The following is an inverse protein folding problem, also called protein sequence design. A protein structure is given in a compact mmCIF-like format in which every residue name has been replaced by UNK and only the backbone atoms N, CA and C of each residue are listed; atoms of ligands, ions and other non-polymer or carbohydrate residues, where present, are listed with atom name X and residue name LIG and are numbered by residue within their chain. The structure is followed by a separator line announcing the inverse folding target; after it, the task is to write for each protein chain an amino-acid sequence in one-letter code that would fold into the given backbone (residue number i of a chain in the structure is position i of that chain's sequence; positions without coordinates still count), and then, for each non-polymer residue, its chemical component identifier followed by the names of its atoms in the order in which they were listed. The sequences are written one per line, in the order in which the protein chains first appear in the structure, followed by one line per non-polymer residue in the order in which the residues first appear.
data_IF_168443921063
#
_entry.id   IF_168443921063
#
_cell.length_a   1.000
_cell.length_b   1.000
_cell.length_c   1.000
_cell.angle_alpha   90.00
_cell.angle_beta   90.00
_cell.angle_gamma   90.00
#
_symmetry.space_group_name_H-M   'P 1'
#
loop_
_entity.id
_entity.type
_entity.pdbx_description
1 polymer ?
#
# COMPACT_ATOMS: atom_id res chain seq x y z
N UNK A 1 56.11 -47.68 -13.18
CA UNK A 1 55.73 -48.69 -12.04
C UNK A 1 55.61 -47.56 -10.82
N UNK A 2 53.94 -48.40 -10.14
CA UNK A 2 53.57 -47.25 -9.30
C UNK A 2 52.61 -46.61 -9.38
N UNK A 3 51.09 -47.07 -9.20
CA UNK A 3 50.34 -45.95 -8.95
C UNK A 3 49.55 -45.16 -7.86
N UNK A 4 48.88 -43.93 -8.02
CA UNK A 4 48.98 -43.05 -6.37
C UNK A 4 47.58 -43.68 -5.91
N UNK A 5 47.45 -43.75 -4.40
CA UNK A 5 46.24 -44.65 -3.75
C UNK A 5 45.57 -43.38 -2.93
N UNK A 6 44.81 -43.20 -2.91
CA UNK A 6 43.60 -41.84 -2.14
C UNK A 6 43.65 -42.61 -0.66
N UNK A 7 44.03 -41.65 0.35
CA UNK A 7 42.97 -41.88 1.32
C UNK A 7 43.53 -40.89 2.77
N UNK A 8 42.28 -39.56 2.67
CA UNK A 8 41.65 -39.00 3.88
C UNK A 8 42.82 -37.97 4.64
N UNK A 9 43.06 -36.48 4.28
CA UNK A 9 43.46 -35.86 5.19
C UNK A 9 42.30 -35.12 5.74
N UNK A 10 41.97 -34.86 7.18
CA UNK A 10 40.99 -34.47 8.06
C UNK A 10 41.10 -33.00 7.60
N UNK A 11 39.90 -31.91 6.87
CA UNK A 11 39.81 -30.45 6.88
C UNK A 11 39.44 -30.02 8.18
N UNK A 12 40.11 -28.67 9.08
CA UNK A 12 40.64 -28.41 9.43
C UNK A 12 39.02 -27.53 10.20
N UNK A 13 38.83 -26.83 10.80
CA UNK A 13 37.54 -26.02 11.52
C UNK A 13 37.71 -24.76 10.94
N UNK A 14 36.37 -24.46 10.27
CA UNK A 14 36.19 -23.10 10.08
C UNK A 14 36.09 -21.96 11.03
N UNK A 15 36.48 -20.66 11.33
CA UNK A 15 36.42 -20.21 12.79
C UNK A 15 34.87 -19.29 11.81
N UNK A 16 34.04 -19.62 13.41
CA UNK A 16 32.32 -18.43 13.56
C UNK A 16 33.07 -17.23 13.35
N UNK A 17 32.70 -16.70 12.60
CA UNK A 17 32.75 -15.14 12.92
C UNK A 17 31.66 -14.61 14.06
N UNK A 18 32.74 -13.52 14.51
CA UNK A 18 32.03 -13.09 15.35
C UNK A 18 30.54 -12.05 15.02
N UNK A 19 30.62 -11.07 15.87
CA UNK A 19 28.79 -10.26 15.93
C UNK A 19 29.67 -9.19 15.10
N UNK A 20 29.05 -8.91 13.90
CA UNK A 20 29.08 -7.21 13.37
C UNK A 20 29.38 -5.85 14.76
N UNK A 21 29.91 -5.21 14.08
CA UNK A 21 29.75 -4.34 15.23
C UNK A 21 28.83 -3.35 14.70
N UNK A 22 28.26 -2.53 15.61
CA UNK A 22 26.73 -1.52 15.73
C UNK A 22 26.89 -1.12 14.58
N UNK A 23 26.04 -0.50 13.38
CA UNK A 23 26.53 0.57 12.37
C UNK A 23 26.29 1.45 12.75
N UNK A 24 27.47 2.40 13.51
CA UNK A 24 27.36 4.14 13.53
C UNK A 24 27.10 4.82 12.57
N UNK A 25 25.49 5.25 12.88
CA UNK A 25 24.52 6.26 11.72
C UNK A 25 25.45 7.27 11.87
N UNK A 26 26.37 8.08 11.04
CA UNK A 26 26.78 9.28 10.42
C UNK A 26 25.41 9.68 9.72
N UNK A 27 25.33 10.64 10.80
CA UNK A 27 23.78 11.58 10.07
C UNK A 27 24.46 12.34 9.25
N UNK A 28 24.31 11.93 7.79
CA UNK A 28 24.62 12.53 6.84
C UNK A 28 23.61 13.72 6.34
N UNK A 29 24.10 14.71 5.98
CA UNK A 29 22.87 15.74 5.94
C UNK A 29 22.35 15.65 4.95
N UNK A 30 20.85 15.58 4.86
CA UNK A 30 20.20 15.36 3.58
C UNK A 30 20.63 16.05 2.55
N UNK A 31 20.72 15.57 1.25
CA UNK A 31 21.40 16.39 0.26
C UNK A 31 20.46 17.63 -0.58
N UNK A 32 20.89 18.64 -0.63
CA UNK A 32 19.56 19.94 -1.28
C UNK A 32 18.77 18.70 -1.65
N UNK A 33 17.34 19.18 -1.64
CA UNK A 33 16.56 19.02 -3.06
C UNK A 33 16.87 19.25 -4.06
N UNK A 34 16.38 18.63 -5.34
CA UNK A 34 16.82 19.24 -6.76
C UNK A 34 15.89 20.42 -6.63
N UNK A 35 16.42 21.36 -7.60
CA UNK A 35 15.86 22.50 -7.67
C UNK A 35 15.28 22.57 -9.10
N UNK A 36 15.57 21.72 -10.14
CA UNK A 36 15.01 21.50 -11.52
C UNK A 36 15.00 20.05 -12.06
N UNK A 37 14.63 19.60 -12.93
CA UNK A 37 14.08 18.30 -13.78
C UNK A 37 13.76 18.58 -15.25
N UNK A 38 15.01 17.66 -15.76
CA UNK A 38 15.17 18.02 -17.26
C UNK A 38 15.53 19.50 -17.73
N UNK A 39 16.67 20.31 -16.96
CA UNK A 39 16.74 21.38 -17.15
C UNK A 39 15.98 22.55 -16.34
N UNK A 40 14.15 22.32 -16.59
CA UNK A 40 13.40 23.21 -16.18
C UNK A 40 13.56 23.39 -14.29
N UNK A 41 13.05 24.27 -14.13
CA UNK A 41 12.91 24.61 -12.98
C UNK A 41 11.70 24.13 -11.72
N UNK A 42 11.70 23.65 -10.55
CA UNK A 42 10.53 22.95 -9.55
C UNK A 42 9.80 23.99 -9.22
N UNK A 43 8.76 23.87 -9.11
CA UNK A 43 7.75 24.58 -8.23
C UNK A 43 7.96 24.60 -6.69
N UNK A 44 8.34 25.86 -6.15
CA UNK A 44 8.54 26.46 -4.35
C UNK A 44 7.86 25.15 -3.75
N UNK A 45 6.12 24.96 -4.06
CA UNK A 45 5.10 24.55 -3.25
C UNK A 45 5.32 22.91 -3.17
N UNK A 46 6.40 22.44 -4.40
CA UNK A 46 6.07 21.28 -4.43
C UNK A 46 7.43 20.67 -3.62
N UNK A 47 8.75 21.33 -3.75
CA UNK A 47 9.93 20.96 -3.43
C UNK A 47 9.42 21.25 -1.86
N UNK A 48 8.32 22.01 -0.84
CA UNK A 48 8.37 22.21 0.77
C UNK A 48 7.30 20.75 0.64
N UNK A 49 6.52 20.37 -0.28
CA UNK A 49 5.60 18.76 0.14
C UNK A 49 6.61 17.93 0.00
N UNK A 50 7.58 17.70 -0.80
CA UNK A 50 8.05 16.70 -0.90
C UNK A 50 9.25 16.20 0.62
N UNK A 51 10.35 18.29 1.51
CA UNK A 51 10.67 18.16 2.49
C UNK A 51 9.27 17.59 3.70
N UNK A 52 8.13 18.03 4.09
CA UNK A 52 7.51 17.33 4.85
C UNK A 52 7.21 16.23 4.72
N UNK A 53 6.81 15.47 3.67
CA UNK A 53 6.85 14.24 3.37
C UNK A 53 7.57 13.31 3.72
N UNK A 54 9.06 13.68 3.58
CA UNK A 54 10.09 13.03 3.64
C UNK A 54 10.45 12.82 5.30
N UNK A 55 10.11 14.69 5.87
CA UNK A 55 10.28 14.16 7.68
C UNK A 55 9.36 13.37 7.94
N UNK A 56 8.18 13.58 7.63
CA UNK A 56 6.97 12.42 8.20
C UNK A 56 7.27 11.18 8.14
N UNK A 57 7.90 10.78 6.69
CA UNK A 57 8.34 9.43 6.53
C UNK A 57 9.61 8.66 7.70
N UNK A 58 10.23 9.93 8.17
CA UNK A 58 11.34 9.63 8.92
C UNK A 58 10.62 8.89 10.30
N UNK A 59 9.46 9.09 10.73
CA UNK A 59 9.14 8.76 11.81
C UNK A 59 8.12 7.62 11.94
N UNK A 60 7.79 6.92 10.38
CA UNK A 60 7.05 5.77 10.50
C UNK A 60 8.13 4.62 10.47
N UNK A 61 7.60 3.67 11.29
CA UNK A 61 8.25 2.37 11.14
C UNK A 61 8.05 1.55 10.31
N UNK A 62 9.32 0.55 9.37
CA UNK A 62 8.82 -0.29 8.29
C UNK A 62 8.80 -1.65 8.53
N UNK A 63 8.81 -1.99 9.51
CA UNK A 63 9.12 -3.39 9.93
C UNK A 63 7.64 -3.73 11.21
N UNK A 64 7.89 -4.87 11.44
CA UNK A 64 6.89 -5.23 12.09
C UNK A 64 7.05 -5.14 13.61
N UNK A 65 6.02 -4.80 14.45
CA UNK A 65 6.22 -5.03 15.86
C UNK A 65 5.68 -6.13 16.94
N UNK A 66 5.14 -6.86 15.87
CA UNK A 66 4.83 -8.26 16.51
C UNK A 66 5.04 -9.29 15.63
N UNK A 67 4.94 -10.34 16.27
CA UNK A 67 5.08 -12.15 15.90
C UNK A 67 4.00 -12.90 15.75
N UNK A 68 3.20 -12.97 15.07
CA UNK A 68 1.54 -13.07 15.23
C UNK A 68 1.35 -13.98 14.08
N UNK A 69 0.60 -14.99 13.35
CA UNK A 69 0.18 -14.94 12.38
C UNK A 69 -0.99 -14.68 11.96
N UNK A 70 -1.32 -14.53 10.60
CA UNK A 70 -2.50 -13.83 9.45
C UNK A 70 -3.73 -14.29 9.85
N UNK A 71 -4.75 -13.56 9.75
CA UNK A 71 -6.08 -14.22 10.49
C UNK A 71 -6.71 -13.85 9.03
N UNK A 72 -7.83 -14.74 8.76
CA UNK A 72 -9.02 -14.87 7.54
C UNK A 72 -10.29 -13.50 8.00
N UNK A 73 -11.03 -12.88 7.64
CA UNK A 73 -11.90 -12.25 8.02
C UNK A 73 -13.44 -12.91 7.11
N UNK A 74 -14.26 -13.20 7.84
CA UNK A 74 -15.35 -13.85 7.51
C UNK A 74 -15.87 -13.04 6.66
N UNK A 75 -16.75 -13.34 5.42
CA UNK A 75 -17.63 -12.33 4.74
C UNK A 75 -18.95 -12.52 5.39
N UNK A 76 -20.08 -10.97 5.24
CA UNK A 76 -21.13 -10.39 5.62
C UNK A 76 -21.93 -11.31 4.73
N UNK A 77 -22.47 -12.37 6.09
CA UNK A 77 -23.43 -13.19 5.41
C UNK A 77 -24.35 -12.04 4.43
N UNK A 78 -25.43 -12.61 3.19
CA UNK A 78 -25.83 -11.90 1.97
C UNK A 78 -25.15 -10.45 1.54
N UNK A 79 -24.10 -10.69 1.57
CA UNK A 79 -23.72 -9.67 0.59
C UNK A 79 -21.87 -10.05 0.01
N UNK A 80 -21.42 -9.46 -1.37
CA UNK A 80 -20.53 -9.65 -2.13
C UNK A 80 -19.18 -8.89 -1.46
N UNK A 81 -18.38 -9.28 -0.42
CA UNK A 81 -17.61 -8.04 0.18
C UNK A 81 -16.08 -8.37 0.15
N UNK A 82 -16.09 -9.69 -0.36
CA UNK A 82 -14.54 -10.46 -0.69
C UNK A 82 -13.81 -9.16 -1.26
N UNK A 83 -13.73 -8.11 -2.15
CA UNK A 83 -13.22 -7.15 -2.64
C UNK A 83 -13.13 -6.03 -1.45
N UNK A 84 -13.65 -5.93 -0.07
CA UNK A 84 -13.45 -5.31 0.92
C UNK A 84 -12.70 -5.70 1.86
N UNK A 85 -12.56 -7.48 1.82
CA UNK A 85 -11.68 -8.48 2.93
C UNK A 85 -10.54 -8.65 2.24
N UNK A 86 -9.96 -8.59 1.33
CA UNK A 86 -8.85 -8.58 -0.11
C UNK A 86 -8.10 -7.36 0.91
N UNK A 87 -8.63 -6.01 0.40
CA UNK A 87 -7.98 -5.02 0.67
C UNK A 87 -7.81 -4.35 2.04
N UNK A 88 -8.75 -5.43 2.79
CA UNK A 88 -8.71 -4.75 4.11
C UNK A 88 -7.21 -5.69 5.11
N UNK A 89 -7.38 -7.10 4.30
CA UNK A 89 -6.60 -7.80 4.89
C UNK A 89 -4.88 -7.57 4.27
N UNK A 90 -5.07 -6.77 2.97
CA UNK A 90 -3.74 -6.04 2.53
C UNK A 90 -3.06 -4.71 3.67
N UNK A 91 -4.10 -3.84 3.82
CA UNK A 91 -3.86 -3.32 5.01
C UNK A 91 -2.99 -3.56 6.68
N UNK A 92 -3.85 -4.58 6.97
CA UNK A 92 -3.29 -5.56 8.01
C UNK A 92 -1.77 -5.75 7.53
N UNK A 93 -1.48 -6.14 6.54
CA UNK A 93 -0.11 -6.53 5.92
C UNK A 93 0.97 -5.26 5.97
N UNK A 94 0.81 -4.38 5.98
CA UNK A 94 1.33 -2.98 5.92
C UNK A 94 1.92 -2.32 7.34
N UNK A 95 3.23 -2.94 7.81
CA UNK A 95 4.06 -2.24 9.25
C UNK A 95 3.80 -0.96 9.20
N UNK A 96 3.94 -0.15 8.03
CA UNK A 96 4.48 1.10 8.18
C UNK A 96 2.45 1.92 7.99
N UNK A 97 1.58 1.24 7.75
CA UNK A 97 0.44 1.69 7.75
C UNK A 97 -0.34 1.40 9.34
N UNK A 98 0.38 0.15 10.06
CA UNK A 98 -0.29 -0.21 11.25
C UNK A 98 0.14 0.54 12.21
N UNK A 99 1.93 1.21 12.51
CA UNK A 99 2.08 2.11 12.58
C UNK A 99 1.18 3.25 13.02
N UNK A 100 1.20 4.24 11.78
CA UNK A 100 0.21 5.32 11.69
C UNK A 100 -1.28 5.16 12.16
N UNK A 101 -1.86 4.15 11.72
CA UNK A 101 -3.69 3.86 11.87
C UNK A 101 -3.88 3.80 13.41
N UNK A 102 -3.06 2.80 14.43
CA UNK A 102 -2.95 2.78 15.81
C UNK A 102 -2.29 3.84 16.53
N UNK A 103 -1.80 5.09 16.02
CA UNK A 103 -2.01 6.27 16.92
C UNK A 103 -3.35 7.17 16.46
N UNK A 104 -3.86 7.23 15.70
CA UNK A 104 -5.28 7.61 15.65
C UNK A 104 -5.95 7.59 16.46
N UNK A 105 -6.42 8.97 17.23
CA UNK A 105 -7.20 9.03 18.51
C UNK A 105 -6.45 8.13 19.76
N UNK A 106 -5.11 8.20 19.97
CA UNK A 106 -4.36 7.35 20.91
C UNK A 106 -4.21 8.16 22.04
N UNK A 107 -4.20 7.78 23.05
CA UNK A 107 -3.06 8.23 23.80
C UNK A 107 -1.92 6.86 23.52
N UNK A 108 -0.84 6.88 23.11
CA UNK A 108 0.21 5.66 22.78
C UNK A 108 0.01 4.46 24.23
N UNK A 109 -0.43 5.24 25.53
CA UNK A 109 0.27 3.85 26.48
C UNK A 109 -0.86 2.86 26.56
N UNK A 110 -2.03 3.05 26.00
CA UNK A 110 -3.22 2.43 25.81
C UNK A 110 -2.91 0.93 24.58
N UNK A 111 -2.23 1.44 23.49
CA UNK A 111 -1.90 0.71 22.36
C UNK A 111 -0.71 -0.15 23.51
N UNK A 112 0.44 0.62 23.80
CA UNK A 112 1.70 0.00 24.55
C UNK A 112 0.95 -1.38 25.18
N UNK A 113 -0.20 -1.28 26.00
CA UNK A 113 -0.47 -2.51 27.21
C UNK A 113 -0.62 -3.87 25.89
N UNK A 114 -1.61 -3.43 24.91
CA UNK A 114 -2.27 -4.75 24.33
C UNK A 114 -1.02 -5.17 22.89
N UNK A 115 -0.37 -4.71 22.64
CA UNK A 115 0.83 -5.13 21.82
C UNK A 115 1.91 -5.73 22.30
N UNK A 116 1.66 -5.84 23.39
CA UNK A 116 3.21 -6.22 24.25
C UNK A 116 4.15 -5.77 24.70
N UNK A 117 3.85 -4.68 24.98
CA UNK A 117 4.87 -3.38 26.05
C UNK A 117 6.17 -2.87 24.79
N UNK A 118 6.36 -2.89 23.30
CA UNK A 118 6.78 -2.70 22.52
C UNK A 118 6.08 -0.80 22.35
N UNK A 119 7.17 0.44 22.07
CA UNK A 119 6.29 1.46 22.13
C UNK A 119 6.26 2.21 20.92
N UNK A 120 5.55 2.63 20.36
CA UNK A 120 4.83 2.95 19.21
C UNK A 120 5.25 4.63 18.95
N UNK A 121 6.30 4.84 18.27
CA UNK A 121 7.34 6.01 18.05
C UNK A 121 6.32 7.12 17.90
N UNK A 122 5.22 8.21 18.75
CA UNK A 122 4.92 9.26 18.57
C UNK A 122 4.64 10.09 20.00
N UNK A 123 5.94 10.81 20.20
CA UNK A 123 5.64 11.75 21.72
C UNK A 123 5.10 12.78 21.39
N UNK A 124 4.73 14.06 20.28
CA UNK A 124 4.42 15.21 20.01
C UNK A 124 2.90 15.02 20.12
N UNK A 125 2.00 14.21 19.67
CA UNK A 125 0.57 14.07 19.98
C UNK A 125 0.45 14.20 21.57
N UNK A 126 1.34 13.71 22.65
CA UNK A 126 0.98 13.51 23.86
C UNK A 126 0.14 14.54 24.78
N UNK A 127 0.73 15.88 23.93
CA UNK A 127 0.05 16.84 25.01
C UNK A 127 -1.38 18.03 24.30
N UNK A 128 -1.46 17.64 22.93
CA UNK A 128 -2.53 18.54 22.80
C UNK A 128 -3.89 17.66 22.82
N UNK A 129 -4.09 16.28 22.78
CA UNK A 129 -5.77 15.38 23.22
C UNK A 129 -5.55 15.64 24.84
N UNK A 130 -5.29 15.94 25.87
CA UNK A 130 -5.18 15.86 26.93
C UNK A 130 -5.97 16.46 27.98
N UNK A 131 -6.73 17.47 27.16
CA UNK A 131 -7.80 18.75 27.45
C UNK A 131 -8.75 18.19 27.67
N UNK A 132 -9.50 17.46 26.74
CA UNK A 132 -10.94 17.14 26.20
C UNK A 132 -11.55 15.92 27.02
N UNK A 133 -10.85 14.98 27.33
CA UNK A 133 -11.27 13.79 27.92
C UNK A 133 -11.71 14.27 29.41
N UNK A 134 -10.86 15.23 30.06
CA UNK A 134 -11.56 15.53 31.79
C UNK A 134 -12.83 15.91 31.84
N UNK A 135 -13.71 16.23 30.78
CA UNK A 135 -15.46 16.42 31.37
C UNK A 135 -16.19 15.73 30.86
N UNK A 136 -15.94 14.36 30.84
CA UNK A 136 -16.95 13.60 30.18
C UNK A 136 -17.30 12.23 30.45
N UNK A 137 -16.56 11.54 31.68
CA UNK A 137 -16.94 10.15 32.66
C UNK A 137 -17.87 10.51 33.53
N UNK A 138 -18.64 10.25 33.62
CA UNK A 138 -20.36 10.69 35.06
C UNK A 138 -21.18 9.62 34.62
N UNK A 139 -21.44 8.72 34.10
CA UNK A 139 -22.37 7.56 33.98
C UNK A 139 -22.54 5.99 33.80
N UNK A 140 -22.63 5.10 34.55
CA UNK A 140 -23.26 3.75 33.83
C UNK A 140 -24.13 3.37 33.47
N UNK A 141 -24.55 2.29 32.81
CA UNK A 141 -26.04 1.45 32.29
C UNK A 141 -25.53 0.08 32.53
N UNK A 142 -27.03 -0.24 33.11
CA UNK A 142 -27.79 -1.74 33.55
C UNK A 142 -28.20 -2.14 32.70
N UNK A 143 -28.16 -3.19 31.67
CA UNK A 143 -28.83 -4.00 30.93
C UNK A 143 -28.44 -5.21 30.77
N UNK A 144 -28.67 -6.56 31.10
CA UNK A 144 -27.71 -7.88 31.15
C UNK A 144 -27.94 -8.44 29.53
N UNK A 145 -27.39 -8.19 28.51
CA UNK A 145 -27.33 -8.71 27.18
C UNK A 145 -25.58 -9.50 27.50
N UNK A 146 -25.54 -10.33 26.83
CA UNK A 146 -24.07 -10.91 26.57
C UNK A 146 -23.00 -9.78 26.02
N UNK A 147 -22.24 -9.55 26.74
CA UNK A 147 -21.26 -8.56 26.22
C UNK A 147 -20.20 -9.38 25.93
N UNK A 148 -19.97 -8.93 24.53
CA UNK A 148 -18.88 -8.91 23.67
C UNK A 148 -17.30 -8.06 24.91
N UNK A 149 -16.91 -8.76 25.65
CA UNK A 149 -15.77 -8.20 26.30
C UNK A 149 -15.17 -7.32 25.95
N UNK A 150 -15.18 -6.71 24.36
CA UNK A 150 -14.10 -5.56 23.58
C UNK A 150 -15.39 -4.60 23.72
N UNK A 151 -16.54 -4.57 24.78
CA UNK A 151 -16.96 -2.95 25.03
C UNK A 151 -16.45 -1.74 24.14
N UNK A 152 -17.34 -0.97 23.05
CA UNK A 152 -16.62 0.06 22.21
C UNK A 152 -15.23 0.40 22.84
N UNK A 153 -14.37 -0.68 21.73
CA UNK A 153 -12.98 -0.29 21.83
C UNK A 153 -12.57 0.98 21.07
N UNK A 154 -12.58 2.32 21.47
CA UNK A 154 -12.45 3.67 21.15
C UNK A 154 -13.20 4.46 20.30
N UNK A 155 -14.63 4.83 21.16
CA UNK A 155 -15.33 5.87 20.18
C UNK A 155 -15.70 7.08 20.84
N UNK A 156 -14.75 7.88 20.37
CA UNK A 156 -15.05 9.43 20.78
C UNK A 156 -15.03 10.05 19.36
N UNK A 157 -15.06 10.19 18.16
CA UNK A 157 -14.68 11.10 17.44
C UNK A 157 -16.59 10.59 15.51
N UNK A 158 -17.17 10.97 16.54
CA UNK A 158 -18.33 10.94 15.94
C UNK A 158 -18.04 12.58 14.55
N UNK A 159 -17.82 11.91 13.64
CA UNK A 159 -17.97 13.24 12.36
C UNK A 159 -19.72 13.04 11.77
N UNK A 160 -19.67 14.35 11.75
CA UNK A 160 -21.02 14.58 10.98
C UNK A 160 -22.39 13.31 11.22
N UNK A 161 -22.62 12.81 12.85
CA UNK A 161 -22.97 12.04 13.01
C UNK A 161 -22.78 10.21 12.25
N UNK A 162 -21.73 10.46 11.20
CA UNK A 162 -21.52 9.01 11.03
C UNK A 162 -20.09 8.43 11.94
N UNK A 163 -19.83 7.33 11.90
CA UNK A 163 -19.07 6.94 12.63
C UNK A 163 -17.09 7.24 11.92
N UNK A 164 -16.54 7.35 12.51
CA UNK A 164 -14.91 7.61 11.69
C UNK A 164 -14.29 5.81 11.39
N UNK A 165 -14.37 6.18 9.80
CA UNK A 165 -13.40 5.16 8.94
C UNK A 165 -11.80 4.94 9.99
N UNK A 166 -11.19 5.56 10.33
CA UNK A 166 -9.61 5.51 11.03
C UNK A 166 -9.74 5.14 12.27
N UNK A 167 -11.27 5.12 13.15
CA UNK A 167 -11.39 4.76 14.44
C UNK A 167 -11.59 3.11 14.05
N UNK A 168 -12.49 2.99 13.15
CA UNK A 168 -13.04 1.45 12.66
C UNK A 168 -11.70 0.49 12.05
N UNK A 169 -10.75 1.41 11.04
CA UNK A 169 -9.68 0.52 10.57
C UNK A 169 -9.01 0.32 12.03
N UNK A 170 -8.52 1.34 12.67
CA UNK A 170 -7.56 0.69 13.79
C UNK A 170 -8.53 -0.55 14.80
N UNK A 171 -9.73 0.04 15.18
CA UNK A 171 -10.42 -1.27 15.63
C UNK A 171 -9.94 -2.88 14.92
N UNK A 172 -10.10 -2.53 13.48
CA UNK A 172 -10.06 -3.61 13.03
C UNK A 172 -8.49 -4.07 13.00
N UNK A 173 -7.34 -3.33 12.87
CA UNK A 173 -5.96 -3.60 13.29
C UNK A 173 -5.72 -4.09 14.89
N UNK A 174 -6.61 -3.65 15.73
CA UNK A 174 -6.37 -4.37 17.14
C UNK A 174 -6.86 -5.68 17.17
N UNK A 175 -8.09 -5.72 16.28
CA UNK A 175 -8.80 -7.26 16.63
C UNK A 175 -8.16 -8.04 15.42
N UNK A 176 -7.49 -8.10 14.49
CA UNK A 176 -6.33 -8.65 13.65
C UNK A 176 -5.30 -9.19 14.18
N UNK A 177 -4.47 -8.34 14.88
CA UNK A 177 -3.34 -8.53 15.60
C UNK A 177 -3.44 -8.78 17.48
N UNK A 178 -4.67 -9.03 17.82
CA UNK A 178 -4.82 -9.33 19.00
C UNK A 178 -4.25 -10.91 19.82
N UNK A 179 -3.15 -11.12 20.07
CA UNK A 179 -2.49 -12.18 21.02
C UNK A 179 -3.70 -13.10 21.28
N UNK A 180 -5.23 -12.73 22.26
CA UNK A 180 -5.63 -13.37 23.18
C UNK A 180 -6.68 -14.22 21.89
N UNK A 181 -7.02 -13.67 20.83
CA UNK A 181 -7.74 -14.79 19.73
C UNK A 181 -7.27 -15.54 19.13
N UNK A 182 -6.94 -17.12 19.08
CA UNK A 182 -6.07 -17.57 18.24
C UNK A 182 -6.14 -17.19 16.99
N UNK A 183 -5.10 -17.24 15.76
CA UNK A 183 -5.04 -16.84 14.37
C UNK A 183 -5.78 -17.91 13.57
N UNK A 184 -6.34 -18.88 14.51
CA UNK A 184 -7.19 -19.89 13.86
C UNK A 184 -8.51 -19.38 14.08
N UNK A 185 -9.19 -18.90 14.66
CA UNK A 185 -10.17 -18.62 14.70
C UNK A 185 -10.08 -17.20 13.61
N UNK A 186 -10.74 -17.67 12.57
CA UNK A 186 -11.44 -15.91 11.87
C UNK A 186 -11.87 -14.60 12.41
N UNK A 187 -11.63 -13.51 12.03
CA UNK A 187 -12.20 -12.63 12.36
C UNK A 187 -14.00 -12.76 11.86
N UNK A 188 -14.76 -13.19 13.12
CA UNK A 188 -15.94 -13.35 13.26
C UNK A 188 -16.43 -12.01 13.98
N UNK A 189 -17.86 -11.69 12.99
CA UNK A 189 -18.45 -10.42 13.39
C UNK A 189 -17.97 -9.04 13.92
N UNK A 190 -16.66 -9.02 13.77
CA UNK A 190 -15.98 -7.27 13.59
C UNK A 190 -17.32 -6.39 13.28
N UNK A 191 -17.91 -6.06 14.48
CA UNK A 191 -18.66 -4.58 14.44
C UNK A 191 -17.83 -3.59 13.26
N UNK A 192 -16.30 -3.63 13.71
CA UNK A 192 -16.13 -2.33 12.58
C UNK A 192 -15.68 -3.06 11.02
N UNK A 193 -15.78 -4.57 10.77
CA UNK A 193 -15.56 -4.79 9.38
C UNK A 193 -17.29 -4.56 8.61
N UNK A 194 -18.16 -4.45 9.37
CA UNK A 194 -19.48 -4.30 8.96
C UNK A 194 -19.91 -2.52 9.17
N UNK A 195 -19.04 -1.72 10.27
CA UNK A 195 -19.20 -0.53 10.25
C UNK A 195 -18.54 0.10 9.08
N UNK A 196 -17.09 -0.55 8.03
CA UNK A 196 -16.57 -0.10 7.04
C UNK A 196 -17.64 -0.28 6.28
N UNK A 197 -18.02 -1.13 5.82
CA UNK A 197 -19.16 -1.62 4.81
C UNK A 197 -20.13 -0.57 4.65
N UNK A 198 -20.92 -0.25 6.06
CA UNK A 198 -22.04 0.85 6.07
C UNK A 198 -21.27 2.02 5.89
N UNK A 199 -20.54 2.57 6.49
CA UNK A 199 -19.91 3.87 5.37
C UNK A 199 -19.53 4.04 4.04
N UNK A 200 -19.41 2.65 3.35
CA UNK A 200 -19.94 2.69 2.21
C UNK A 200 -21.12 2.39 1.07
N UNK A 201 -21.82 2.32 2.16
CA UNK A 201 -23.50 1.84 1.78
C UNK A 201 -23.86 3.20 1.12
N UNK A 202 -24.87 3.20 0.10
CA UNK A 202 -25.71 4.22 -0.66
C UNK A 202 -24.39 5.03 -1.67
N UNK A 203 -23.27 4.22 -1.67
CA UNK A 203 -22.37 5.16 -2.69
C UNK A 203 -22.73 4.57 -3.84
N UNK A 204 -22.90 4.87 -5.44
CA UNK A 204 -22.73 4.30 -6.34
C UNK A 204 -21.66 3.13 -6.66
N UNK A 205 -20.52 3.99 -6.24
CA UNK A 205 -19.31 2.84 -6.79
C UNK A 205 -19.51 1.32 -5.58
N UNK A 206 -19.86 1.39 -4.55
CA UNK A 206 -19.51 0.40 -3.84
C UNK A 206 -21.23 -0.15 -3.66
N UNK A 207 -22.27 -1.21 -4.21
CA UNK A 207 -23.62 -1.12 -3.98
C UNK A 207 -23.74 -1.63 -3.16
N UNK A 208 -25.01 -1.58 -2.18
CA UNK A 208 -25.27 -2.56 -1.17
C UNK A 208 -25.36 -4.27 -1.83
N UNK A 209 -24.82 -5.27 -1.80
CA UNK A 209 -24.70 -6.69 -1.81
C UNK A 209 -24.10 -6.87 -3.00
N UNK A 210 -23.78 -6.01 -3.78
CA UNK A 210 -23.02 -5.92 -5.16
C UNK A 210 -21.51 -5.94 -4.76
N UNK A 211 -20.78 -6.39 -6.00
CA UNK A 211 -19.28 -6.60 -5.98
C UNK A 211 -18.82 -5.14 -6.47
N UNK A 212 -17.68 -4.94 -6.04
CA UNK A 212 -16.78 -3.73 -6.72
C UNK A 212 -15.43 -4.09 -6.89
N UNK A 213 -15.01 -2.70 -7.76
CA UNK A 213 -13.90 -2.62 -8.37
C UNK A 213 -12.99 -2.54 -6.64
N UNK A 214 -11.88 -3.76 -6.20
CA UNK A 214 -11.06 -3.29 -5.46
C UNK A 214 -9.66 -2.68 -5.37
N UNK A 215 -9.45 -2.38 -6.14
CA UNK A 215 -8.84 -0.95 -6.69
C UNK A 215 -9.40 0.38 -5.41
N UNK A 216 -10.55 0.90 -6.48
CA UNK A 216 -11.27 2.00 -6.22
C UNK A 216 -11.56 1.78 -4.87
N UNK A 217 -11.78 0.41 -3.64
CA UNK A 217 -12.29 0.52 -2.74
C UNK A 217 -10.68 0.72 -2.03
N UNK A 218 -9.26 0.35 -2.16
CA UNK A 218 -8.38 0.60 -2.00
C UNK A 218 -8.45 2.48 -1.60
N UNK A 219 -8.01 2.98 -2.99
CA UNK A 219 -8.34 4.54 -2.73
C UNK A 219 -9.30 4.92 -1.99
N UNK A 220 -10.23 4.47 -2.25
CA UNK A 220 -11.41 5.06 -0.99
C UNK A 220 -11.01 5.12 0.26
N UNK A 221 -10.81 4.21 0.70
CA UNK A 221 -9.94 3.82 2.15
C UNK A 221 -8.71 4.72 2.52
N UNK A 222 -7.69 5.13 1.95
CA UNK A 222 -6.94 6.04 1.82
C UNK A 222 -7.61 7.68 2.21
N UNK A 223 -8.55 8.12 1.12
CA UNK A 223 -8.81 9.43 1.36
C UNK A 223 -9.72 9.10 2.52
N UNK A 224 -10.53 8.13 2.68
CA UNK A 224 -11.29 8.12 4.32
C UNK A 224 -10.45 8.21 5.27
N UNK A 225 -9.49 7.23 5.52
CA UNK A 225 -8.69 7.78 6.60
C UNK A 225 -7.86 8.99 6.48
N UNK A 226 -7.62 9.99 5.48
CA UNK A 226 -6.85 10.64 5.30
C UNK A 226 -7.04 11.70 6.10
N UNK A 227 -8.92 11.82 5.44
CA UNK A 227 -9.92 13.06 5.72
C UNK A 227 -10.43 12.59 7.38
N UNK A 228 -9.58 11.85 8.03
CA UNK A 228 -9.99 11.97 9.40
C UNK A 228 -9.25 12.57 10.39
N UNK A 229 -8.41 13.38 9.87
CA UNK A 229 -7.38 14.14 10.51
C UNK A 229 -8.03 14.81 11.72
N UNK A 230 -7.20 14.88 12.76
CA UNK A 230 -7.46 15.25 14.36
C UNK A 230 -7.78 16.66 14.14
N UNK A 231 -9.04 17.55 15.45
CA UNK A 231 -9.53 18.47 14.78
C UNK A 231 -8.37 19.72 15.23
N UNK A 232 -7.09 19.79 15.71
CA UNK A 232 -6.49 20.82 15.66
C UNK A 232 -5.42 21.28 14.46
N UNK A 233 -5.45 22.04 13.73
CA UNK A 233 -4.09 22.32 12.51
C UNK A 233 -3.30 21.72 12.32
N UNK A 234 -2.46 21.71 13.58
CA UNK A 234 -1.08 21.18 13.60
C UNK A 234 -1.38 19.48 13.35
N UNK A 235 -2.41 18.89 14.31
CA UNK A 235 -2.13 17.32 14.20
C UNK A 235 -3.00 16.86 13.22
N UNK A 236 -3.77 17.65 12.17
CA UNK A 236 -4.42 17.43 10.82
C UNK A 236 -3.25 17.55 9.94
N UNK A 237 -2.10 18.12 10.16
CA UNK A 237 -1.58 18.50 8.90
C UNK A 237 0.00 17.37 8.94
N UNK A 238 -0.15 16.88 10.36
CA UNK A 238 0.93 15.54 10.65
C UNK A 238 0.17 14.40 10.18
N UNK A 239 -1.15 14.39 10.68
CA UNK A 239 -1.44 13.12 10.28
C UNK A 239 -1.39 13.27 8.30
N UNK A 240 -2.07 13.86 7.79
CA UNK A 240 -2.05 13.91 6.09
C UNK A 240 -0.68 13.92 5.52
N UNK A 241 0.85 14.77 6.52
CA UNK A 241 1.47 14.38 5.41
C UNK A 241 1.92 12.71 5.86
N UNK A 242 2.17 12.42 7.26
CA UNK A 242 2.22 10.89 7.08
C UNK A 242 1.41 10.48 6.21
N UNK A 243 0.24 10.49 6.21
CA UNK A 243 -0.87 9.33 5.24
C UNK A 243 -0.07 9.57 3.85
N UNK A 244 0.18 10.77 3.70
CA UNK A 244 0.90 11.62 1.87
C UNK A 244 2.15 10.72 1.98
N UNK A 245 2.51 10.33 3.04
CA UNK A 245 4.25 9.69 3.39
C UNK A 245 4.01 8.36 2.87
N UNK A 246 3.14 7.56 3.10
CA UNK A 246 2.58 6.26 3.26
C UNK A 246 2.08 6.05 1.65
N UNK A 247 1.16 7.10 1.41
CA UNK A 247 1.07 6.52 -0.28
C UNK A 247 1.39 7.18 -1.18
N UNK A 248 1.21 8.30 -1.18
CA UNK A 248 1.52 9.58 -2.45
C UNK A 248 2.64 9.21 -3.32
N UNK A 249 2.24 9.30 -4.23
CA UNK A 249 3.31 9.32 -5.80
C UNK A 249 3.01 10.76 -6.04
N UNK A 250 4.21 11.38 -6.78
CA UNK A 250 4.51 12.99 -7.83
C UNK A 250 5.65 12.74 -8.46
N UNK A 251 4.84 12.17 -9.65
CA UNK A 251 6.80 12.16 -10.82
C UNK A 251 5.99 13.46 -11.76
N UNK A 252 6.98 13.98 -12.45
CA UNK A 252 6.97 14.88 -13.77
C UNK A 252 6.87 14.35 -14.82
N UNK A 253 6.58 14.97 -16.15
CA UNK A 253 6.61 14.60 -16.82
C UNK A 253 6.79 15.42 -18.60
N UNK A 254 7.72 14.62 -19.26
CA UNK A 254 8.47 15.43 -20.33
C UNK A 254 8.26 15.01 -21.67
N UNK A 255 7.80 15.40 -22.78
CA UNK A 255 7.67 15.37 -23.82
C UNK A 255 9.08 16.14 -25.10
N UNK A 256 9.62 15.11 -25.71
CA UNK A 256 10.41 14.93 -26.71
C UNK A 256 10.24 14.70 -27.70
N UNK A 257 10.39 15.70 -28.50
CA UNK A 257 9.99 15.64 -29.59
C UNK A 257 11.08 14.70 -30.66
N UNK A 258 10.79 13.87 -30.77
CA UNK A 258 11.70 13.03 -32.16
C UNK A 258 12.32 13.04 -33.04
N UNK A 259 11.85 14.37 -33.71
CA UNK A 259 12.06 15.11 -34.83
C UNK A 259 13.18 16.02 -34.79
N UNK A 260 12.99 17.29 -33.80
CA UNK A 260 13.84 18.42 -33.49
C UNK A 260 14.46 17.96 -32.24
N UNK A 261 14.30 17.20 -31.52
CA UNK A 261 14.87 17.11 -30.18
C UNK A 261 14.55 17.83 -28.87
N UNK A 262 13.81 18.95 -29.38
CA UNK A 262 13.38 19.62 -28.12
C UNK A 262 12.38 19.09 -27.19
N UNK A 263 12.74 19.06 -25.96
CA UNK A 263 12.03 18.80 -24.53
C UNK A 263 11.00 19.89 -24.24
N UNK A 264 9.37 19.48 -23.53
CA UNK A 264 9.24 20.70 -23.24
C UNK A 264 8.19 19.90 -22.07
N UNK A 265 7.54 20.61 -21.48
CA UNK A 265 6.59 19.75 -20.27
C UNK A 265 5.08 19.81 -20.85
N UNK A 266 4.46 18.85 -20.42
CA UNK A 266 3.30 18.87 -20.57
C UNK A 266 1.75 20.13 -20.76
N UNK A 267 0.97 20.85 -21.63
CA UNK A 267 0.19 22.08 -21.44
C UNK A 267 -0.35 21.53 -19.89
N UNK A 268 -0.22 22.24 -19.24
CA UNK A 268 -1.36 21.98 -17.73
C UNK A 268 -0.15 21.62 -16.70
N UNK A 269 -0.48 20.65 -15.59
CA UNK A 269 0.32 20.47 -14.82
C UNK A 269 1.62 19.57 -15.18
N UNK A 270 3.00 20.00 -15.24
CA UNK A 270 3.99 19.40 -15.34
C UNK A 270 4.27 18.25 -14.26
N UNK A 271 3.98 18.01 -13.37
CA UNK A 271 3.60 17.05 -12.39
C UNK A 271 2.06 16.43 -12.37
N UNK A 272 2.25 15.08 -12.35
CA UNK A 272 0.92 14.00 -12.07
C UNK A 272 1.42 13.36 -10.84
N UNK A 273 0.47 12.56 -10.90
CA UNK A 273 0.51 11.41 -9.39
C UNK A 273 -0.92 10.97 -8.93
N UNK A 274 -0.71 10.36 -7.45
CA UNK A 274 -1.55 9.35 -7.21
C UNK A 274 -1.51 8.80 -6.11
N UNK A 275 -2.25 7.83 -5.41
CA UNK A 275 -1.53 6.61 -4.42
C UNK A 275 -1.31 5.24 -5.33
N UNK A 276 -1.40 5.47 -6.35
CA UNK A 276 -1.17 3.92 -7.23
C UNK A 276 -0.39 4.19 -8.06
N UNK A 277 0.60 2.97 -8.74
CA UNK A 277 0.79 3.09 -10.36
C UNK A 277 -0.42 2.33 -11.35
N UNK A 278 -1.10 2.43 -12.34
CA UNK A 278 -1.59 1.76 -12.93
C UNK A 278 -0.60 1.23 -14.86
N UNK A 279 -0.69 0.33 -14.29
CA UNK A 279 0.47 -0.56 -15.18
C UNK A 279 -0.51 -1.85 -16.27
N UNK A 280 -0.30 -1.10 -17.60
CA UNK A 280 -0.75 -2.61 -18.36
C UNK A 280 -0.10 -3.75 -18.32
N UNK A 281 -1.05 -4.51 -19.04
CA UNK A 281 -0.63 -6.10 -18.87
C UNK A 281 -0.36 -6.16 -20.52
N UNK A 282 -0.42 -5.21 -21.30
CA UNK A 282 -0.18 -5.33 -22.55
C UNK A 282 0.68 -4.16 -22.91
N UNK A 283 1.08 -4.29 -23.79
CA UNK A 283 1.87 -3.27 -25.05
C UNK A 283 0.70 -2.76 -26.12
N UNK A 284 1.46 -2.13 -26.57
CA UNK A 284 0.71 -0.81 -27.55
C UNK A 284 0.36 -2.01 -28.93
N UNK A 285 0.81 -2.97 -29.35
CA UNK A 285 0.57 -4.25 -30.18
C UNK A 285 -0.46 -5.12 -29.43
N UNK A 286 -1.19 -4.89 -28.42
CA UNK A 286 -1.56 -5.96 -27.62
C UNK A 286 -0.62 -7.49 -27.29
N UNK A 287 0.47 -7.48 -27.07
CA UNK A 287 1.31 -8.25 -26.51
C UNK A 287 1.57 -8.26 -25.49
N UNK A 288 1.27 -9.34 -24.35
CA UNK A 288 1.79 -9.49 -23.09
C UNK A 288 3.04 -9.50 -22.92
N UNK A 289 3.05 -8.60 -21.42
CA UNK A 289 4.47 -8.27 -20.98
C UNK A 289 4.91 -9.02 -20.13
N UNK A 290 6.09 -9.19 -20.30
CA UNK A 290 6.64 -10.59 -19.31
C UNK A 290 6.89 -10.34 -18.62
N UNK A 291 7.09 -9.14 -17.63
CA UNK A 291 7.36 -8.89 -15.77
C UNK A 291 7.06 -7.50 -15.71
N UNK A 292 6.73 -7.56 -14.50
CA UNK A 292 6.64 -5.80 -13.61
C UNK A 292 7.47 -5.02 -13.99
N UNK A 293 8.95 -5.32 -13.75
CA UNK A 293 9.63 -4.07 -14.23
C UNK A 293 10.36 -3.77 -15.66
N UNK A 294 9.25 -4.75 -16.72
CA UNK A 294 9.15 -4.19 -18.10
C UNK A 294 8.25 -3.12 -18.08
N UNK A 295 6.39 -3.47 -17.51
CA UNK A 295 5.85 -2.78 -17.42
C UNK A 295 5.86 -1.38 -17.05
N UNK A 296 7.00 -1.25 -16.06
CA UNK A 296 7.13 -0.08 -15.45
C UNK A 296 7.93 0.52 -16.20
N UNK A 297 8.96 0.19 -17.22
CA UNK A 297 9.77 0.99 -18.06
C UNK A 297 8.73 1.36 -19.11
N UNK A 298 7.47 0.55 -19.16
CA UNK A 298 6.95 1.21 -20.51
C UNK A 298 5.98 2.35 -19.58
N UNK A 299 5.59 2.40 -18.46
CA UNK A 299 4.92 3.74 -17.31
C UNK A 299 5.61 4.75 -17.50
N UNK A 300 7.14 4.59 -16.66
CA UNK A 300 8.02 6.01 -16.82
C UNK A 300 8.70 6.21 -18.58
N UNK A 301 8.90 5.56 -19.34
CA UNK A 301 9.50 5.71 -20.19
C UNK A 301 8.80 6.31 -21.78
N UNK A 302 7.12 5.58 -21.10
CA UNK A 302 6.41 5.94 -22.19
C UNK A 302 6.33 5.24 -23.56
N UNK A 303 4.77 5.21 -24.02
CA UNK A 303 5.31 5.29 -25.98
C UNK A 303 5.00 6.60 -26.09
N UNK A 304 5.86 6.46 -27.52
CA UNK A 304 5.64 7.91 -28.16
C UNK A 304 4.17 8.15 -28.09
N UNK A 305 3.83 9.86 -27.55
CA UNK A 305 2.60 10.25 -27.89
C UNK A 305 2.72 11.45 -29.36
N UNK A 306 1.40 11.34 -29.76
CA UNK A 306 1.57 12.63 -30.48
C UNK A 306 0.75 13.61 -29.81
N UNK A 307 1.80 14.69 -29.84
CA UNK A 307 1.56 16.16 -29.62
C UNK A 307 1.88 17.47 -30.26
N UNK A 308 1.53 18.40 -30.27
CA UNK A 308 1.60 19.69 -31.52
C UNK A 308 3.26 20.43 -30.57
N UNK A 309 4.26 20.26 -31.58
CA UNK A 309 5.91 20.57 -31.66
C UNK A 309 6.07 21.98 -31.84
N UNK A 310 6.32 23.00 -31.14
CA UNK A 310 6.33 24.99 -31.42
C UNK A 310 7.69 24.97 -32.13
N UNK A 311 8.88 23.88 -31.96
CA UNK A 311 9.76 24.20 -32.68
C UNK A 311 9.54 23.51 -34.14
N UNK A 312 8.90 22.44 -34.94
CA UNK A 312 8.04 21.57 -36.01
C UNK A 312 7.24 22.35 -36.34
N UNK A 313 6.10 22.93 -35.87
CA UNK A 313 5.60 23.83 -36.25
C UNK A 313 4.35 22.77 -36.68
N UNK A 314 4.44 21.29 -35.89
CA UNK A 314 3.78 20.61 -36.82
C UNK A 314 2.96 19.27 -35.14
N UNK A 315 2.11 18.44 -35.92
CA UNK A 315 1.80 17.42 -34.37
C UNK A 315 3.29 16.73 -34.68
N UNK A 316 3.78 16.09 -33.59
CA UNK A 316 5.13 15.10 -33.99
C UNK A 316 4.75 14.01 -33.18
N UNK A 317 5.66 12.99 -33.40
CA UNK A 317 5.69 12.17 -32.38
C UNK A 317 6.93 12.56 -31.27
N UNK A 318 6.28 12.08 -29.65
CA UNK A 318 7.45 12.54 -28.87
C UNK A 318 7.25 11.36 -27.65
N UNK A 319 8.49 11.79 -27.28
CA UNK A 319 8.74 10.73 -26.24
C UNK A 319 8.18 10.96 -24.97
N UNK A 320 7.80 10.36 -24.54
CA UNK A 320 7.09 10.63 -22.99
C UNK A 320 7.80 9.94 -21.73
N UNK A 321 8.68 10.94 -21.37
CA UNK A 321 9.69 10.05 -19.78
C UNK A 321 9.07 10.83 -18.99
N UNK A 322 8.69 10.33 -17.77
CA UNK A 322 8.20 10.62 -16.55
C UNK A 322 9.20 10.01 -15.48
N UNK A 323 9.35 10.86 -14.64
CA UNK A 323 10.65 11.15 -13.73
C UNK A 323 10.18 11.67 -11.97
N UNK A 324 10.23 10.54 -11.24
CA UNK A 324 9.62 10.14 -10.09
C UNK A 324 10.41 11.29 -8.86
N UNK A 325 9.34 11.88 -8.78
CA UNK A 325 9.92 13.51 -7.59
C UNK A 325 9.82 12.71 -6.21
N UNK A 326 8.72 12.22 -5.78
CA UNK A 326 7.91 11.35 -4.56
C UNK A 326 7.37 10.37 -4.92
N UNK A 327 8.67 9.26 -3.66
CA UNK A 327 8.25 8.24 -4.01
C UNK A 327 7.20 7.59 -3.01
N UNK A 328 6.57 6.85 -2.59
CA UNK A 328 5.72 6.38 -1.02
C UNK A 328 6.49 4.97 -0.64
N UNK A 329 5.99 5.59 0.56
CA UNK A 329 6.54 4.46 2.04
C UNK A 329 5.92 2.81 1.17
N UNK A 330 4.76 2.87 1.02
CA UNK A 330 4.11 1.95 0.14
C UNK A 330 3.87 1.89 -0.92
N UNK A 331 4.53 1.54 -2.30
CA UNK A 331 3.59 1.32 -3.17
C UNK A 331 2.98 0.64 -4.06
N UNK A 332 1.86 1.01 -4.18
CA UNK A 332 0.70 0.00 -4.58
C UNK A 332 0.77 0.08 -6.37
N UNK A 333 0.80 -0.79 -7.07
CA UNK A 333 0.74 -1.14 -8.39
C UNK A 333 -0.76 -1.89 -8.81
N UNK A 334 -1.51 -0.99 -9.34
CA UNK A 334 -2.66 -1.81 -10.42
C UNK A 334 -2.38 -2.46 -11.47
N UNK A 335 -2.90 -3.64 -11.51
CA UNK A 335 -2.38 -4.51 -12.79
C UNK A 335 -3.69 -4.44 -13.85
N UNK A 336 -3.88 -3.41 -14.91
CA UNK A 336 -4.81 -3.16 -15.64
C UNK A 336 -5.42 -4.71 -15.88
N UNK A 337 -5.66 -5.40 -15.81
CA UNK A 337 -6.09 -6.73 -16.03
C UNK A 337 -7.52 -6.81 -16.80
N UNK A 338 -8.35 -5.48 -17.06
CA UNK A 338 -9.75 -5.28 -17.71
C UNK A 338 -9.34 -4.53 -18.77
N UNK A 339 -9.33 -5.28 -20.21
CA UNK A 339 -8.86 -4.35 -20.73
C UNK A 339 -9.89 -3.92 -22.23
N UNK A 340 -10.43 -4.95 -22.56
CA UNK A 340 -11.39 -4.96 -24.17
C UNK A 340 -12.81 -4.44 -22.99
N UNK A 341 -13.46 -3.65 -23.54
CA UNK A 341 -15.49 -3.87 -23.67
C UNK A 341 -15.83 -4.74 -24.27
N UNK A 342 -16.68 -5.47 -23.44
CA UNK A 342 -17.90 -6.51 -24.13
C UNK A 342 -19.22 -5.96 -23.71
N UNK A 343 -19.97 -5.46 -24.88
CA UNK A 343 -21.06 -4.88 -25.39
C UNK A 343 -22.37 -6.05 -24.74
N UNK A 344 -22.18 -7.61 -24.54
CA UNK A 344 -22.99 -8.52 -23.85
C UNK A 344 -22.98 -8.20 -22.42
N UNK A 345 -21.92 -8.13 -21.76
CA UNK A 345 -21.83 -7.96 -20.33
C UNK A 345 -22.13 -6.53 -19.53
N UNK A 346 -22.01 -5.36 -20.99
CA UNK A 346 -22.21 -3.82 -20.09
C UNK A 346 -20.92 -3.77 -19.60
N UNK A 347 -19.91 -4.05 -19.89
CA UNK A 347 -18.24 -3.70 -19.23
C UNK A 347 -17.05 -4.17 -19.35
N UNK A 348 -15.92 -4.11 -18.93
CA UNK A 348 -14.95 -4.21 -19.21
C UNK A 348 -14.63 -5.93 -18.59
N UNK A 349 -14.20 -6.27 -19.84
CA UNK A 349 -13.60 -8.04 -19.29
C UNK A 349 -12.14 -7.82 -19.25
N UNK A 350 -12.00 -9.21 -18.80
CA UNK A 350 -10.70 -9.78 -18.15
C UNK A 350 -9.68 -10.27 -19.58
N UNK A 351 -8.51 -9.50 -19.41
CA UNK A 351 -6.98 -10.01 -20.34
C UNK A 351 -7.37 -11.67 -20.25
N UNK A 352 -6.95 -12.10 -21.55
CA UNK A 352 -6.46 -13.07 -21.73
C UNK A 352 -5.13 -13.72 -21.13
N UNK A 353 -4.51 -12.31 -20.98
CA UNK A 353 -3.00 -13.32 -21.14
C UNK A 353 -2.42 -13.31 -19.15
N UNK A 354 -1.19 -14.12 -19.53
CA UNK A 354 -0.86 -14.50 -18.44
C UNK A 354 -0.44 -12.85 -17.68
N UNK A 355 -0.53 -13.40 -16.49
CA UNK A 355 -0.48 -12.22 -15.53
C UNK A 355 1.95 -12.19 -15.24
N UNK A 356 1.93 -10.90 -15.98
CA UNK A 356 3.28 -10.59 -15.57
C UNK A 356 4.26 -11.58 -14.44
N UNK A 357 5.48 -11.76 -14.25
CA UNK A 357 6.10 -12.15 -13.28
C UNK A 357 6.43 -10.92 -12.39
N UNK A 358 6.09 -11.47 -10.59
CA UNK A 358 5.99 -10.50 -9.88
C UNK A 358 7.27 -10.77 -9.10
N UNK A 359 8.11 -10.16 -9.12
CA UNK A 359 9.61 -10.16 -8.30
C UNK A 359 9.10 -9.67 -7.22
N UNK A 360 10.27 -10.27 -6.03
CA UNK A 360 10.47 -9.86 -4.57
C UNK A 360 10.69 -8.53 -4.46
N UNK A 361 12.20 -8.09 -4.83
CA UNK A 361 12.43 -7.06 -4.53
C UNK A 361 12.24 -6.08 -5.88
N UNK A 362 12.28 -4.84 -5.68
CA UNK A 362 11.70 -3.94 -7.18
C UNK A 362 12.60 -2.80 -6.70
N UNK A 363 13.14 -2.47 -7.51
CA UNK A 363 14.56 -1.02 -7.53
C UNK A 363 13.44 -0.25 -8.86
N UNK A 364 13.12 1.05 -7.98
CA UNK A 364 12.61 1.82 -8.78
C UNK A 364 13.89 3.37 -8.98
N UNK A 365 14.48 3.02 -8.38
CA UNK A 365 16.04 4.08 -8.23
C UNK A 365 15.83 4.86 -9.69
N UNK A 366 15.89 3.76 -11.02
CA UNK A 366 16.34 4.35 -12.25
C UNK A 366 15.43 5.70 -12.96
N UNK A 367 14.29 5.57 -12.05
CA UNK A 367 12.92 6.37 -12.36
C UNK A 367 13.37 7.76 -11.89
N UNK A 368 13.43 7.65 -10.74
CA UNK A 368 13.34 8.91 -9.67
C UNK A 368 14.74 9.89 -9.97
N UNK A 369 14.30 11.39 -9.53
CA UNK A 369 14.98 12.57 -10.00
C UNK A 369 16.28 12.67 -9.25
N UNK A 370 16.64 12.18 -8.33
CA UNK A 370 17.84 12.14 -6.81
C UNK A 370 18.29 10.18 -7.00
N UNK A 371 19.18 10.00 -8.43
CA UNK A 371 19.37 8.43 -8.54
C UNK A 371 20.83 8.02 -7.52
N UNK A 372 20.60 9.04 -6.67
CA UNK A 372 21.77 8.74 -5.84
C UNK A 372 21.58 7.95 -4.47
N UNK A 373 19.82 8.39 -4.29
CA UNK A 373 19.58 7.55 -3.47
C UNK A 373 19.27 5.95 -3.22
N UNK A 374 18.93 5.15 -2.60
CA UNK A 374 18.19 4.00 -2.57
C UNK A 374 17.02 4.39 -2.54
N UNK A 375 16.23 3.63 -4.01
CA UNK A 375 14.45 3.01 -3.82
C UNK A 375 14.32 1.90 -3.86
N UNK A 376 14.47 0.87 -3.24
CA UNK A 376 13.91 -0.33 -3.49
C UNK A 376 12.99 -0.86 -2.50
N UNK A 377 12.08 -1.32 -3.32
CA UNK A 377 10.56 -2.15 -2.00
C UNK A 377 10.74 -3.36 -2.36
N UNK A 378 10.01 -3.81 -1.69
CA UNK A 378 9.97 -5.39 -1.32
C UNK A 378 8.42 -5.89 -1.27
N UNK A 379 7.85 -6.99 -2.11
CA UNK A 379 6.85 -7.51 -2.13
C UNK A 379 6.08 -7.59 -1.07
N UNK A 380 4.87 -7.12 -0.51
CA UNK A 380 4.21 -7.17 1.14
C UNK A 380 2.61 -7.88 0.44
N UNK A 381 2.36 -7.51 -0.40
CA UNK A 381 0.81 -8.40 -0.92
C UNK A 381 0.35 -8.43 -2.23
N UNK A 382 -0.45 -9.12 -3.01
CA UNK A 382 -0.82 -9.70 -4.27
C UNK A 382 -2.70 -9.78 -3.78
N UNK A 383 -3.22 -9.14 -4.29
CA UNK A 383 -4.66 -8.75 -4.59
C UNK A 383 -4.91 -9.50 -6.39
N UNK A 384 -5.60 -11.30 -5.88
CA UNK A 384 -5.66 -11.30 -7.45
C UNK A 384 -7.01 -11.30 -7.35
N UNK A 385 -7.71 -11.65 -8.63
CA UNK A 385 -9.33 -11.78 -8.98
C UNK A 385 -9.58 -13.00 -9.64
N UNK A 386 -10.91 -13.52 -9.79
CA UNK A 386 -11.29 -14.19 -10.43
C UNK A 386 -12.79 -14.23 -10.75
N UNK A 387 -12.90 -14.01 -12.53
CA UNK A 387 -14.25 -13.98 -12.84
C UNK A 387 -14.05 -12.89 -14.06
N UNK A 388 -15.02 -12.86 -14.87
CA UNK A 388 -15.04 -12.39 -16.11
C UNK A 388 -15.00 -10.52 -15.87
N UNK A 389 -15.85 -9.74 -14.78
CA UNK A 389 -15.76 -8.59 -14.82
C UNK A 389 -15.33 -8.15 -13.33
N UNK A 390 -15.74 -7.00 -13.22
CA UNK A 390 -14.97 -6.24 -11.69
C UNK A 390 -16.71 -6.49 -10.57
N UNK A 391 -17.44 -6.12 -11.66
CA UNK A 391 -18.96 -6.53 -10.80
C UNK A 391 -19.59 -7.77 -10.54
N UNK A 392 -18.50 -9.10 -10.86
CA UNK A 392 -18.59 -10.62 -10.44
C UNK A 392 -17.68 -11.43 -10.16
N UNK A 393 -17.23 -12.52 -9.84
CA UNK A 393 -16.45 -13.04 -9.53
C UNK A 393 -15.99 -13.10 -8.08
N UNK A 394 -14.26 -13.08 -7.55
CA UNK A 394 -14.02 -13.19 -6.03
C UNK A 394 -12.16 -12.24 -6.17
N UNK A 395 -12.51 -11.52 -5.39
CA UNK A 395 -11.13 -11.10 -4.61
C UNK A 395 -10.68 -12.20 -3.28
N UNK A 396 -9.32 -12.46 -3.63
CA UNK A 396 -8.39 -12.81 -2.71
C UNK A 396 -7.25 -12.37 -3.02
N UNK A 397 -6.33 -12.80 -1.24
CA UNK A 397 -5.07 -11.96 -0.83
C UNK A 397 -4.01 -12.75 -0.72
N UNK A 398 -2.77 -12.69 -1.22
CA UNK A 398 -1.85 -13.40 -0.87
C UNK A 398 -1.13 -12.32 0.05
N UNK A 399 -0.35 -12.93 0.95
CA UNK A 399 0.49 -11.64 1.97
C UNK A 399 1.96 -12.09 2.66
N UNK A 400 2.77 -11.21 2.70
CA UNK A 400 3.75 -11.76 3.77
C UNK A 400 3.20 -10.83 4.88
N UNK A 401 2.71 -11.97 6.02
CA UNK A 401 3.35 -11.99 7.34
C UNK A 401 4.13 -11.84 8.31
N UNK A 402 4.84 -11.22 9.52
CA UNK A 402 5.47 -11.15 10.39
C UNK A 402 6.45 -12.36 10.82
N UNK A 403 5.70 -13.37 10.32
CA UNK A 403 6.04 -14.78 10.47
C UNK A 403 6.32 -15.91 9.12
N UNK A 404 5.15 -16.09 8.43
CA UNK A 404 4.81 -16.56 7.75
C UNK A 404 3.73 -16.27 6.53
N UNK A 405 4.11 -16.41 5.50
CA UNK A 405 3.14 -15.82 3.85
C UNK A 405 2.02 -16.44 3.77
N UNK A 406 0.52 -15.93 4.10
CA UNK A 406 -0.27 -16.45 3.79
C UNK A 406 -1.35 -16.19 2.13
N UNK A 407 -2.24 -17.01 1.98
CA UNK A 407 -3.01 -17.14 1.33
C UNK A 407 -4.65 -16.89 2.08
N UNK A 408 -5.47 -15.66 1.68
CA UNK A 408 -6.41 -15.59 2.45
C UNK A 408 -7.55 -15.23 1.62
N UNK A 409 -8.47 -16.14 2.10
CA UNK A 409 -9.39 -15.90 0.89
C UNK A 409 -10.91 -16.21 2.01
N UNK A 410 -11.13 -14.77 2.38
CA UNK A 410 -12.71 -14.26 3.37
C UNK A 410 -12.14 -14.75 4.71
N UNK A 411 -12.48 -15.91 5.43
CA UNK A 411 -11.84 -16.57 6.80
C UNK A 411 -10.90 -18.00 6.61
N UNK A 412 -10.94 -18.26 5.28
CA UNK A 412 -9.80 -19.05 4.46
C UNK A 412 -8.81 -19.05 4.78
N UNK A 413 -7.55 -19.28 5.41
CA UNK A 413 -6.28 -19.31 5.49
C UNK A 413 -5.33 -20.54 5.70
N UNK A 414 -4.81 -20.24 4.16
CA UNK A 414 -3.58 -21.38 3.62
C UNK A 414 -2.02 -20.51 3.53
N UNK A 415 -1.20 -21.39 4.41
CA UNK A 415 0.07 -21.07 3.98
C UNK A 415 0.82 -20.81 2.98
N UNK A 416 1.66 -20.20 2.53
CA UNK A 416 2.30 -20.28 1.42
C UNK A 416 3.59 -19.83 1.27
N UNK A 417 4.81 -20.39 -0.28
CA UNK A 417 5.51 -20.21 0.20
C UNK A 417 5.95 -19.00 -0.58
N UNK A 418 7.18 -18.56 -0.44
CA UNK A 418 7.84 -17.02 -1.18
C UNK A 418 7.82 -17.41 -2.59
N UNK A 419 8.02 -18.49 -3.34
CA UNK A 419 7.91 -18.64 -4.34
C UNK A 419 6.56 -19.21 -5.17
N UNK A 420 5.29 -19.16 -3.82
CA UNK A 420 4.28 -19.05 -4.49
C UNK A 420 3.41 -17.90 -4.11
N UNK A 421 4.00 -16.98 -3.51
CA UNK A 421 3.72 -15.51 -3.94
C UNK A 421 4.30 -14.91 -4.61
N UNK A 422 5.25 -14.82 -5.21
CA UNK A 422 5.89 -14.45 -6.55
C UNK A 422 5.21 -15.13 -7.76
N UNK A 423 4.57 -16.15 -7.83
CA UNK A 423 4.17 -17.15 -8.73
C UNK A 423 2.87 -16.80 -9.42
N UNK A 424 2.15 -15.98 -9.21
CA UNK A 424 0.55 -15.55 -9.18
C UNK A 424 0.21 -16.24 -8.04
N UNK A 425 0.02 -16.01 -6.91
CA UNK A 425 -0.43 -17.28 -5.49
C UNK A 425 -1.61 -18.03 -5.67
N UNK A 426 -2.08 -17.36 -6.42
CA UNK A 426 -3.76 -17.97 -6.41
C UNK A 426 -3.92 -19.17 -7.24
N UNK A 427 -2.89 -18.67 -8.35
CA UNK A 427 -2.78 -20.50 -8.88
C UNK A 427 -3.96 -20.36 -10.19
N UNK A 428 -4.43 -20.91 -11.55
CA UNK A 428 -5.67 -21.13 -11.93
C UNK A 428 -6.36 -19.88 -12.72
N UNK A 429 -7.75 -20.07 -12.77
CA UNK A 429 -8.36 -18.89 -13.89
C UNK A 429 -8.10 -17.04 -12.64
N UNK A 430 -6.71 -17.18 -11.44
CA UNK A 430 -6.82 -16.44 -11.01
C UNK A 430 -5.64 -15.27 -11.85
N UNK A 431 -5.84 -14.02 -11.77
CA UNK A 431 -5.39 -13.44 -12.38
C UNK A 431 -4.95 -11.76 -11.26
N UNK A 432 -3.31 -11.69 -11.19
CA UNK A 432 -2.69 -10.75 -10.37
C UNK A 432 -3.81 -9.40 -10.51
N UNK A 433 -4.22 -8.51 -9.55
CA UNK A 433 -4.75 -7.10 -9.75
C UNK A 433 -4.47 -5.69 -9.24
N UNK A 434 -3.79 -6.38 -7.45
CA UNK A 434 -3.00 -5.00 -6.79
C UNK A 434 -1.93 -5.70 -6.85
N UNK A 435 -0.46 -4.62 -6.27
CA UNK A 435 0.67 -5.70 -6.26
C UNK A 435 0.83 -4.01 -5.16
N UNK A 436 0.90 -4.47 -3.75
CA UNK A 436 1.90 -3.95 -2.42
C UNK A 436 2.98 -4.49 -2.01
N UNK A 437 3.98 -3.04 -2.52
CA UNK A 437 5.68 -2.95 -2.17
C UNK A 437 5.34 -2.15 -0.85
N UNK A 438 6.58 -2.62 0.12
CA UNK A 438 7.11 -1.67 0.88
C UNK A 438 8.23 -1.05 0.99
N UNK A 439 9.25 0.12 0.95
CA UNK A 439 9.99 0.72 0.95
C UNK A 439 11.15 0.22 2.03
N UNK A 440 12.00 -0.54 1.55
CA UNK A 440 13.27 -1.25 2.43
C UNK A 440 13.50 -0.35 3.33
#
# INVERSE_FOLDING_TARGET
MAPITRRNARVSGIPLHGPLPPATRLAVAPAPLPTSIGGLPIAAPIVAQKARRDNAATRLARSWRFRLESRGIVRLKSYNTCYQNSVQQAFMHQPPFLEWILTHNSHAREAERRFGGQRFSNGRVRRAVKSQYRKRNGKKNEDGEEKDDLGPILNPCKRNGKGCFACEMKGLAIRYWDKANPPQNPIQFANEVKRLAMLTWGRPDFPNRGQADANAFYDFCIDQMRACAPLTAAAAQAWRDECSALYDILYSCTYTCTVCNTSRRPHGSPYDGGTNLHINVEDNSGQAVPDIPAALDRYFHGDDVQVYCNTCNSTTRNRDTKELFIAPIILRLNVLIFTSWDEECEGMTKSDHATPSIPELLDLRRYQVDQSQPLRYRLSSVIAHVGQTTNSGHYVSATRGPLINMRLDDDHRRQISPAQLMGNPHAGRYACYELTYIRG
#
